data_IF_150112625252
#
_entry.id   IF_150112625252
#
_cell.length_a   1.000
_cell.length_b   1.000
_cell.length_c   1.000
_cell.angle_alpha   90.00
_cell.angle_beta   90.00
_cell.angle_gamma   90.00
#
_symmetry.space_group_name_H-M   'P 1'
#
loop_
_entity.id
_entity.type
_entity.pdbx_description
1 polymer ?
#
# COMPACT_ATOMS: atom_id res chain seq x y z
N UNK A 1 -7.98 16.83 -2.04
CA UNK A 1 -7.27 15.69 -2.03
C UNK A 1 -6.91 15.68 -3.92
N UNK A 2 -5.63 15.20 -3.92
CA UNK A 2 -5.60 15.45 -5.47
C UNK A 2 -4.97 13.55 -6.08
N UNK A 3 -5.26 12.87 -6.87
CA UNK A 3 -5.00 11.69 -7.50
C UNK A 3 -4.24 11.56 -8.68
N UNK A 4 -2.90 11.18 -8.45
CA UNK A 4 -2.49 10.87 -9.81
C UNK A 4 -1.88 9.71 -10.17
N UNK A 5 -2.27 9.05 -11.25
CA UNK A 5 -2.31 7.82 -11.65
C UNK A 5 -1.61 7.92 -13.08
N UNK A 6 -0.91 6.52 -13.34
CA UNK A 6 0.04 6.45 -14.43
C UNK A 6 -1.00 5.87 -15.36
N UNK A 7 -1.52 6.70 -16.79
CA UNK A 7 -2.51 5.86 -17.75
C UNK A 7 -1.98 5.40 -18.80
N UNK A 8 -1.55 4.31 -19.19
CA UNK A 8 -0.97 3.45 -20.10
C UNK A 8 -2.08 3.54 -21.63
N UNK A 9 -0.81 3.99 -22.50
CA UNK A 9 -1.73 3.55 -23.83
C UNK A 9 -1.51 2.57 -24.27
N UNK A 10 -2.14 1.80 -25.10
CA UNK A 10 -2.48 0.21 -25.38
C UNK A 10 -1.17 -0.58 -25.86
N UNK A 11 -1.00 -1.78 -26.05
CA UNK A 11 -1.80 -2.91 -26.38
C UNK A 11 -1.08 -4.39 -25.71
N UNK A 12 -0.78 -4.56 -24.99
CA UNK A 12 -0.38 -6.03 -23.92
C UNK A 12 -1.42 -6.37 -22.75
N UNK A 13 -2.71 -6.18 -23.28
CA UNK A 13 -3.87 -6.03 -21.99
C UNK A 13 -4.18 -7.70 -21.43
N UNK A 14 -3.66 -8.55 -22.27
CA UNK A 14 -4.56 -10.19 -22.03
C UNK A 14 -2.99 -10.78 -21.17
N UNK A 15 -2.03 -11.05 -21.26
CA UNK A 15 -1.28 -11.84 -19.75
C UNK A 15 -1.35 -10.64 -18.82
N UNK A 16 -0.82 -9.36 -18.59
CA UNK A 16 -0.93 -8.67 -17.70
C UNK A 16 -1.98 -8.62 -16.55
N UNK A 17 -3.26 -8.99 -17.25
CA UNK A 17 -4.28 -8.83 -16.20
C UNK A 17 -4.03 -10.45 -15.41
N UNK A 18 -3.58 -11.36 -15.52
CA UNK A 18 -3.74 -12.48 -15.01
C UNK A 18 -2.48 -12.56 -13.81
N UNK A 19 -1.23 -11.57 -14.07
CA UNK A 19 0.25 -11.41 -13.47
C UNK A 19 -0.51 -10.14 -12.33
N UNK A 20 -1.26 -8.87 -12.91
CA UNK A 20 -2.30 -8.01 -12.15
C UNK A 20 -3.38 -8.97 -10.51
N UNK A 21 -2.88 -10.00 -11.07
CA UNK A 21 -3.72 -10.48 -9.50
C UNK A 21 -3.18 -11.16 -8.50
N UNK A 22 -2.25 -11.18 -8.66
CA UNK A 22 -0.84 -12.07 -7.95
C UNK A 22 -0.74 -10.94 -6.99
N UNK A 23 -0.61 -9.64 -7.06
CA UNK A 23 0.24 -8.63 -6.02
C UNK A 23 -0.42 -8.05 -5.03
N UNK A 24 -0.37 -7.31 -3.87
CA UNK A 24 -0.69 -6.66 -2.85
C UNK A 24 -0.03 -5.50 -3.13
N UNK A 25 -1.24 -4.43 -2.65
CA UNK A 25 -1.03 -3.24 -2.54
C UNK A 25 -0.23 -2.69 -1.21
N UNK A 26 0.83 -2.12 -1.62
CA UNK A 26 1.60 -1.06 -0.37
C UNK A 26 1.50 0.05 -0.41
N UNK A 27 1.25 0.81 0.70
CA UNK A 27 1.66 2.18 0.27
C UNK A 27 2.44 2.71 1.39
N UNK A 28 3.37 4.03 1.55
CA UNK A 28 4.38 4.47 1.64
C UNK A 28 4.03 5.94 1.91
N UNK A 29 4.22 6.41 3.53
CA UNK A 29 4.50 7.60 3.83
C UNK A 29 5.41 9.10 3.22
N UNK A 30 4.98 9.34 2.87
CA UNK A 30 6.43 10.31 1.99
C UNK A 30 5.99 11.49 1.52
N UNK A 31 7.03 12.72 1.70
CA UNK A 31 6.84 14.11 1.45
C UNK A 31 7.31 13.88 0.04
N UNK A 32 8.34 13.46 -0.03
CA UNK A 32 9.33 13.50 -1.47
C UNK A 32 9.19 12.50 -2.73
N UNK A 33 8.33 11.90 -2.63
CA UNK A 33 7.73 10.61 -3.38
C UNK A 33 9.05 9.75 -3.57
N UNK A 34 9.86 9.95 -2.75
CA UNK A 34 11.37 8.85 -3.09
C UNK A 34 11.36 8.21 -1.84
N UNK A 35 11.41 8.62 -0.43
CA UNK A 35 12.15 8.24 0.89
C UNK A 35 10.15 7.95 1.42
N UNK A 36 10.66 6.79 2.22
CA UNK A 36 9.58 6.95 3.79
C UNK A 36 10.31 7.66 4.64
N UNK A 37 9.45 8.81 4.57
CA UNK A 37 10.14 10.01 5.85
C UNK A 37 8.91 10.73 6.28
N UNK A 38 8.26 10.39 6.51
CA UNK A 38 6.82 11.15 6.90
C UNK A 38 6.05 10.30 7.98
N UNK A 39 5.44 10.97 8.79
CA UNK A 39 4.64 10.73 9.50
C UNK A 39 3.63 10.80 9.54
N UNK A 40 2.98 9.35 9.01
CA UNK A 40 1.20 8.66 8.16
C UNK A 40 0.43 10.06 8.75
N UNK A 41 0.03 10.24 9.41
CA UNK A 41 -1.28 11.04 9.99
C UNK A 41 -0.62 12.48 9.14
N UNK A 42 0.88 13.07 8.59
CA UNK A 42 0.88 14.26 8.06
C UNK A 42 1.59 14.59 6.84
N UNK A 43 1.51 13.06 6.00
CA UNK A 43 1.97 12.59 4.84
C UNK A 43 1.81 13.54 4.08
N UNK A 44 2.46 14.59 2.69
CA UNK A 44 1.78 15.16 2.01
C UNK A 44 1.76 13.85 0.99
N UNK A 45 1.67 13.00 0.62
CA UNK A 45 1.62 12.10 -0.18
C UNK A 45 2.21 11.02 -0.18
N UNK A 46 0.81 9.82 -0.65
CA UNK A 46 0.61 8.07 0.00
C UNK A 46 1.33 8.03 -1.72
N UNK A 47 2.20 7.13 -1.77
CA UNK A 47 2.52 6.41 -2.79
C UNK A 47 2.12 5.31 -3.06
N UNK A 48 1.47 4.37 -3.48
CA UNK A 48 0.63 2.85 -4.17
C UNK A 48 1.44 2.18 -4.58
N UNK A 49 1.93 1.59 -4.36
CA UNK A 49 3.03 -0.03 -5.19
C UNK A 49 1.91 -0.99 -5.24
N UNK A 50 2.06 -1.68 -6.24
CA UNK A 50 1.48 -3.22 -6.35
C UNK A 50 2.65 -3.57 -6.33
N UNK A 51 2.73 -5.04 -5.00
CA UNK A 51 4.35 -5.97 -5.35
C UNK A 51 3.91 -7.32 -5.36
N UNK A 52 4.62 -7.94 -6.31
CA UNK A 52 4.94 -9.63 -6.35
C UNK A 52 6.05 -9.55 -5.66
N UNK A 53 6.33 -11.33 -5.53
CA UNK A 53 7.46 -11.15 -4.93
C UNK A 53 8.92 -11.61 -6.09
N UNK A 54 8.47 -11.04 -7.53
CA UNK A 54 9.02 -11.07 -8.61
C UNK A 54 9.44 -9.56 -8.75
N UNK A 55 8.68 -8.60 -8.93
CA UNK A 55 8.31 -7.39 -9.17
C UNK A 55 7.67 -6.48 -8.73
N UNK A 56 7.53 -5.16 -9.41
CA UNK A 56 6.68 -4.21 -8.50
C UNK A 56 6.41 -3.32 -9.47
N UNK A 57 5.31 -2.64 -9.38
CA UNK A 57 4.69 -1.37 -10.15
C UNK A 57 4.14 -0.16 -9.72
N UNK A 58 4.49 1.29 -9.53
CA UNK A 58 3.71 2.38 -9.36
C UNK A 58 2.18 2.28 -9.69
N UNK A 59 0.94 2.57 -8.23
CA UNK A 59 -0.29 2.39 -9.27
C UNK A 59 -0.84 3.89 -8.72
N UNK A 60 -0.10 4.81 -7.89
CA UNK A 60 -0.54 5.59 -7.84
C UNK A 60 -0.15 6.29 -6.49
N UNK A 61 -0.12 7.62 -6.83
CA UNK A 61 0.37 8.49 -5.58
C UNK A 61 -1.37 9.62 -5.26
N UNK A 62 -1.26 9.36 -3.92
CA UNK A 62 -2.27 10.23 -3.35
C UNK A 62 -2.13 11.48 -2.47
N UNK A 63 -2.34 12.49 -3.24
CA UNK A 63 -1.91 14.02 -2.43
C UNK A 63 -2.81 14.65 -1.36
N UNK A 64 -2.21 15.26 -0.50
CA UNK A 64 -2.85 15.69 0.43
C UNK A 64 -2.67 17.04 0.52
N UNK A 65 -3.33 18.03 1.47
CA UNK A 65 -3.07 18.99 1.09
C UNK A 65 -1.95 19.51 2.78
N UNK A 66 -1.04 20.42 2.55
CA UNK A 66 -0.15 20.55 3.46
C UNK A 66 -0.91 20.82 4.86
N UNK A 67 -0.59 19.93 5.83
CA UNK A 67 -1.19 20.68 7.05
C UNK A 67 -0.22 20.38 8.38
N UNK A 68 -0.57 21.01 9.15
CA UNK A 68 0.40 21.26 10.22
C UNK A 68 0.00 20.19 11.46
N UNK A 69 1.04 19.78 11.65
CA UNK A 69 1.45 18.96 13.41
C UNK A 69 0.86 18.78 14.37
N UNK A 70 -0.57 19.40 14.18
CA UNK A 70 -1.74 19.87 15.47
C UNK A 70 -2.34 18.93 15.80
N UNK A 71 -2.43 17.70 15.63
CA UNK A 71 -2.99 16.83 16.33
C UNK A 71 -4.59 16.71 16.17
N UNK A 72 -5.07 17.29 14.85
CA UNK A 72 -6.27 17.14 14.22
C UNK A 72 -6.77 15.59 13.86
N UNK A 73 -7.19 15.03 14.55
CA UNK A 73 -7.69 13.75 13.57
C UNK A 73 -8.90 13.41 12.58
N UNK A 74 -9.51 14.42 12.58
CA UNK A 74 -10.34 14.50 11.07
C UNK A 74 -9.65 14.52 10.09
N UNK A 75 -8.53 14.90 9.74
CA UNK A 75 -7.39 14.91 8.82
C UNK A 75 -6.97 13.14 8.67
N UNK A 76 -6.98 12.45 9.61
CA UNK A 76 -6.68 10.78 9.64
C UNK A 76 -7.79 10.21 8.54
N UNK A 77 -8.73 10.45 8.71
CA UNK A 77 -10.42 9.83 7.86
C UNK A 77 -9.67 9.67 6.26
N UNK A 78 -9.62 10.48 5.91
CA UNK A 78 -9.02 10.71 4.15
C UNK A 78 -7.62 10.37 4.04
N UNK A 79 -6.52 9.76 4.77
CA UNK A 79 -5.62 9.23 4.64
C UNK A 79 -5.64 7.62 4.73
N UNK A 80 -6.80 7.12 6.01
CA UNK A 80 -7.60 5.87 5.48
C UNK A 80 -7.90 5.26 4.71
N UNK A 81 -8.52 6.55 4.22
CA UNK A 81 -9.40 5.95 2.87
C UNK A 81 -8.35 5.53 1.47
N UNK A 82 -7.72 6.53 1.21
CA UNK A 82 -6.81 6.37 0.68
C UNK A 82 -6.23 4.87 0.63
N UNK A 83 -6.03 4.53 1.57
CA UNK A 83 -5.20 2.93 1.79
C UNK A 83 -6.06 1.82 1.75
N UNK A 84 -7.29 1.82 1.98
CA UNK A 84 -8.07 1.16 2.46
C UNK A 84 -8.14 -0.44 1.86
N UNK A 85 -7.59 -0.05 0.65
CA UNK A 85 -7.07 -1.36 -0.39
C UNK A 85 -5.69 -1.71 -0.73
N UNK A 86 -5.32 -1.50 0.16
CA UNK A 86 -3.68 -1.97 0.52
C UNK A 86 -3.28 -2.75 1.79
N UNK A 87 -2.58 -3.52 1.79
CA UNK A 87 -2.07 -4.62 2.47
C UNK A 87 -1.12 -4.01 3.87
N UNK A 88 -0.32 -2.86 3.66
CA UNK A 88 0.53 -2.51 4.25
C UNK A 88 0.81 -1.29 3.85
N UNK A 89 0.80 -0.39 5.16
CA UNK A 89 1.36 1.11 4.80
C UNK A 89 2.88 1.54 5.99
N UNK A 90 3.79 1.46 5.13
CA UNK A 90 5.31 2.10 5.36
C UNK A 90 5.35 3.76 6.39
N UNK A 91 5.53 3.91 7.42
CA UNK A 91 5.72 5.68 7.84
C UNK A 91 7.21 5.45 8.35
N UNK A 92 7.31 6.91 8.67
CA UNK A 92 8.54 7.00 9.40
C UNK A 92 7.90 6.76 10.95
N UNK A 93 6.76 7.83 11.47
CA UNK A 93 6.20 7.70 12.73
C UNK A 93 4.33 7.51 12.48
N UNK A 94 3.99 7.10 13.20
CA UNK A 94 2.55 6.73 13.53
C UNK A 94 2.27 7.38 14.98
N UNK A 95 1.65 7.17 15.51
CA UNK A 95 1.25 7.95 17.11
C UNK A 95 -0.19 7.04 16.95
N UNK A 96 -0.36 6.27 18.66
CA UNK A 96 -1.38 5.01 18.69
C UNK A 96 -2.42 5.27 17.88
N UNK A 97 -3.31 6.22 18.27
CA UNK A 97 -4.73 5.82 17.68
C UNK A 97 -4.50 6.09 16.48
N UNK A 98 -3.92 7.06 15.39
CA UNK A 98 -3.65 6.34 14.18
C UNK A 98 -3.35 4.54 13.69
N UNK A 99 -2.38 4.30 14.37
CA UNK A 99 -1.91 2.81 14.30
C UNK A 99 -3.22 1.72 14.67
N UNK A 100 -4.61 2.22 15.51
CA UNK A 100 -5.29 1.48 15.89
C UNK A 100 -6.31 1.98 14.52
N UNK A 101 -6.39 2.46 13.85
CA UNK A 101 -7.58 2.62 13.19
C UNK A 101 -6.81 2.23 11.55
N UNK A 102 -5.39 2.66 11.09
CA UNK A 102 -4.86 1.45 10.31
C UNK A 102 -5.04 -0.07 10.26
N UNK A 103 -5.00 -0.49 11.44
CA UNK A 103 -5.05 -1.92 12.05
C UNK A 103 -6.70 -2.16 11.97
N UNK A 104 -7.38 -1.36 12.35
CA UNK A 104 -9.30 -1.56 12.17
C UNK A 104 -9.54 -1.59 10.45
N UNK A 105 -9.15 -0.69 9.85
CA UNK A 105 -8.99 -0.62 8.10
C UNK A 105 -8.53 -2.08 7.64
N UNK A 106 -8.26 -2.79 7.99
CA UNK A 106 -7.15 -4.55 7.81
C UNK A 106 -5.97 -3.77 6.96
N UNK A 107 -5.18 -2.67 7.57
CA UNK A 107 -3.94 -2.66 6.67
C UNK A 107 -3.30 -2.58 7.96
N UNK A 108 -1.67 -3.56 7.48
CA UNK A 108 -0.45 -3.47 8.78
C UNK A 108 0.01 -2.40 8.56
N UNK A 109 0.02 -1.39 9.73
CA UNK A 109 1.18 -0.31 9.70
C UNK A 109 3.40 -0.73 9.77
N UNK A 110 3.60 -0.35 9.21
CA UNK A 110 5.20 -0.79 9.83
C UNK A 110 5.96 0.93 9.76
N UNK A 111 5.99 1.25 10.61
CA UNK A 111 7.13 2.09 11.41
C UNK A 111 8.75 2.19 11.19
N UNK A 112 9.12 2.91 10.39
CA UNK A 112 10.67 2.61 10.19
C UNK A 112 11.41 3.34 11.46
N UNK A 113 12.64 2.85 11.35
CA UNK A 113 13.38 3.44 12.72
C UNK A 113 14.22 4.84 12.04
N UNK A 114 14.44 4.76 10.67
CA UNK A 114 14.90 6.06 9.96
C UNK A 114 14.23 6.10 8.49
N UNK A 115 14.48 7.45 7.92
CA UNK A 115 14.29 7.71 6.35
C UNK A 115 14.59 6.18 5.25
N UNK A 116 14.35 5.64 4.45
CA UNK A 116 14.50 4.82 3.91
C UNK A 116 14.16 4.90 2.25
N UNK A 117 14.80 4.66 1.32
CA UNK A 117 14.23 4.42 -0.50
C UNK A 117 13.02 3.89 -0.12
N UNK A 118 12.12 4.21 -1.01
CA UNK A 118 10.26 3.43 -1.41
C UNK A 118 11.27 2.22 -2.19
N UNK A 119 12.25 2.12 -3.03
CA UNK A 119 12.55 0.68 -3.95
C UNK A 119 13.49 -0.10 -2.80
N UNK A 120 14.06 0.48 -2.12
CA UNK A 120 14.98 -0.44 -0.99
C UNK A 120 14.04 -1.57 -0.40
N UNK A 121 12.51 -0.28 0.00
CA UNK A 121 12.10 -1.46 0.96
C UNK A 121 10.80 -2.26 0.17
N UNK A 122 10.66 -2.43 -0.83
CA UNK A 122 10.39 -2.84 -1.77
C UNK A 122 11.33 -4.27 -2.12
N UNK A 123 12.47 -3.96 -2.33
CA UNK A 123 13.54 -5.13 -2.64
C UNK A 123 13.19 -6.01 -1.15
N UNK A 124 13.45 -5.33 0.00
CA UNK A 124 13.55 -6.24 1.16
C UNK A 124 12.16 -6.85 1.44
N UNK A 125 11.37 -6.39 1.06
CA UNK A 125 9.47 -6.81 1.04
C UNK A 125 9.74 -8.00 0.46
N UNK A 126 10.00 -8.00 -1.06
CA UNK A 126 10.07 -9.24 -2.14
C UNK A 126 11.12 -10.12 -1.81
N UNK A 127 12.09 -9.86 -0.77
CA UNK A 127 13.02 -10.94 -0.02
C UNK A 127 11.83 -11.72 0.23
N UNK A 128 11.35 -11.34 1.53
CA UNK A 128 10.90 -11.56 2.68
C UNK A 128 9.08 -12.44 1.66
N UNK A 129 8.84 -12.32 1.02
CA UNK A 129 8.01 -12.41 -0.53
C UNK A 129 8.69 -13.74 -0.89
N UNK A 130 9.38 -14.00 -1.17
CA UNK A 130 10.53 -14.97 -1.89
C UNK A 130 10.52 -16.77 -0.81
N UNK A 131 11.30 -15.91 0.68
CA UNK A 131 11.50 -16.86 1.29
C UNK A 131 10.52 -17.57 2.38
N UNK A 132 10.01 -17.33 3.61
CA UNK A 132 9.05 -18.13 4.15
C UNK A 132 7.79 -16.92 4.80
N UNK A 133 7.48 -16.36 4.15
CA UNK A 133 6.61 -15.10 4.42
C UNK A 133 5.34 -15.53 5.51
N UNK A 134 5.38 -14.37 6.42
CA UNK A 134 4.51 -15.21 7.50
C UNK A 134 2.84 -14.85 7.32
N UNK A 135 2.66 -15.95 8.06
CA UNK A 135 0.96 -16.61 7.65
C UNK A 135 -0.08 -15.38 6.96
N UNK A 136 -0.22 -14.34 7.96
CA UNK A 136 -0.52 -13.30 7.69
C UNK A 136 -0.48 -12.57 6.07
N UNK A 137 0.92 -12.24 6.13
CA UNK A 137 1.36 -11.61 4.39
C UNK A 137 1.43 -12.75 3.38
N UNK A 138 1.21 -14.25 3.66
CA UNK A 138 0.92 -14.93 2.60
C UNK A 138 -0.81 -14.69 2.22
N UNK A 139 -1.26 -14.94 3.41
CA UNK A 139 -2.71 -14.13 3.03
C UNK A 139 -2.84 -12.65 2.25
N UNK A 140 -2.26 -11.85 2.54
CA UNK A 140 -2.54 -11.21 1.70
C UNK A 140 -2.45 -10.56 0.79
N UNK A 141 -1.02 -11.35 -0.02
CA UNK A 141 -1.19 -11.87 -1.52
C UNK A 141 -2.34 -12.56 -1.64
N UNK A 142 -2.85 -13.05 -1.21
CA UNK A 142 -3.80 -14.34 -2.24
C UNK A 142 -5.45 -13.15 -1.67
N UNK A 143 -5.24 -12.07 -1.44
CA UNK A 143 -6.45 -11.50 -0.94
C UNK A 143 -6.46 -10.31 -1.97
N UNK A 144 -5.33 -10.08 -3.35
CA UNK A 144 -5.70 -9.29 -4.47
C UNK A 144 -6.08 -10.42 -5.88
N UNK A 145 -6.01 -11.50 -5.04
CA UNK A 145 -6.62 -12.79 -5.65
C UNK A 145 -8.34 -12.76 -5.40
N UNK A 146 -8.71 -12.31 -5.71
CA UNK A 146 -10.32 -12.18 -5.73
C UNK A 146 -11.34 -13.79 -6.09
N UNK A 147 -11.40 -14.35 -4.95
CA UNK A 147 -11.61 -15.30 -5.12
C UNK A 147 -13.25 -15.86 -5.85
N UNK A 148 -13.02 -15.91 -7.42
CA UNK A 148 -14.07 -16.46 -8.12
C UNK A 148 -14.32 -17.81 -7.21
N UNK A 149 -15.45 -17.97 -6.31
CA UNK A 149 -16.15 -19.19 -5.98
C UNK A 149 -16.85 -19.37 -7.26
N UNK A 150 -16.47 -19.92 -8.55
CA UNK A 150 -17.77 -20.14 -9.45
C UNK A 150 -18.45 -21.88 -9.10
N UNK A 151 -19.63 -21.20 -8.79
CA UNK A 151 -20.44 -22.20 -7.90
C UNK A 151 -21.15 -23.03 -9.28
N UNK A 152 -20.35 -23.60 -10.16
CA UNK A 152 -21.10 -24.20 -11.64
C UNK A 152 -20.74 -25.29 -11.46
N UNK A 153 -21.76 -26.30 -10.28
CA UNK A 153 -22.38 -27.35 -10.79
C UNK A 153 -23.38 -28.63 -9.49
N UNK A 154 -24.36 -28.66 -10.16
CA UNK A 154 -25.76 -29.51 -9.67
C UNK A 154 -26.69 -28.50 -9.07
N UNK A 155 -27.86 -28.55 -10.25
CA UNK A 155 -28.64 -29.36 -10.23
C UNK A 155 -29.53 -29.33 -11.32
#
# INVERSE_FOLDING_TARGET
MRRLRLIRTDAKETVDAQQRRRGMKVAFATQDLTRVDAHFGWARNLAIYEVTAEDHRFVEAVQFAEEKEDGNEDKLAAKIDAIRDCAIVYCAAIGGSGAARVVAAQVHPLKLAQPELITDLITKLQGVLRGVPPPWLRKALLKGEERKLDFADEV
#
